data_IF_672156759789
#
_entry.id   IF_672156759789
#
_cell.length_a   1.000
_cell.length_b   1.000
_cell.length_c   1.000
_cell.angle_alpha   90.00
_cell.angle_beta   90.00
_cell.angle_gamma   90.00
#
_symmetry.space_group_name_H-M   'P 1'
#
loop_
_entity.id
_entity.type
_entity.pdbx_description
1 polymer ?
#
# COMPACT_ATOMS: atom_id res chain seq x y z
N UNK A 1 7.19 36.22 14.63
CA UNK A 1 6.43 34.79 14.26
C UNK A 1 7.23 34.01 12.95
N UNK A 2 7.21 32.97 13.16
CA UNK A 2 8.31 32.14 12.55
C UNK A 2 7.36 31.70 11.59
N UNK A 3 8.13 31.47 10.57
CA UNK A 3 7.38 31.13 8.85
C UNK A 3 7.35 29.82 9.28
N UNK A 4 5.96 29.04 8.82
CA UNK A 4 6.72 27.72 8.97
C UNK A 4 7.17 27.19 7.98
N UNK A 5 7.76 26.12 8.67
CA UNK A 5 9.02 25.50 7.43
C UNK A 5 7.79 24.24 6.51
N UNK A 6 7.95 25.02 5.51
CA UNK A 6 7.22 23.85 4.48
C UNK A 6 8.22 22.43 3.97
N UNK A 7 7.43 21.31 4.67
CA UNK A 7 7.96 19.78 5.00
C UNK A 7 7.79 19.71 2.85
N UNK A 8 8.89 19.70 2.50
CA UNK A 8 9.53 19.67 1.00
C UNK A 8 9.49 18.03 0.94
N UNK A 9 9.69 17.18 1.89
CA UNK A 9 9.59 16.07 1.31
C UNK A 9 7.97 14.91 1.67
N UNK A 10 6.89 15.76 2.32
CA UNK A 10 5.46 15.39 2.18
C UNK A 10 4.73 16.37 1.06
N UNK A 11 5.40 17.12 0.43
CA UNK A 11 5.04 18.17 -1.13
C UNK A 11 5.39 16.69 -2.02
N UNK A 12 6.61 16.49 -1.87
CA UNK A 12 6.98 15.67 -3.38
C UNK A 12 6.67 14.06 -2.94
N UNK A 13 6.33 13.78 -2.30
CA UNK A 13 5.95 12.06 -1.69
C UNK A 13 4.14 11.97 -2.44
N UNK A 14 3.48 12.98 -2.19
CA UNK A 14 2.23 13.23 -2.62
C UNK A 14 2.17 13.55 -4.59
N UNK A 15 3.06 14.62 -4.45
CA UNK A 15 3.34 14.89 -6.00
C UNK A 15 3.67 13.69 -7.08
N UNK A 16 4.43 12.88 -6.82
CA UNK A 16 5.41 11.26 -7.16
C UNK A 16 4.28 10.63 -7.25
N UNK A 17 3.55 10.14 -5.77
CA UNK A 17 2.59 9.20 -5.50
C UNK A 17 1.31 9.57 -6.87
N UNK A 18 0.97 10.94 -7.17
CA UNK A 18 -0.56 11.04 -7.91
C UNK A 18 0.29 10.95 -8.91
N UNK A 19 1.53 11.37 -9.33
CA UNK A 19 1.94 10.54 -11.00
C UNK A 19 1.99 9.16 -11.40
N UNK A 20 2.41 8.37 -10.30
CA UNK A 20 2.05 7.10 -10.53
C UNK A 20 0.39 6.13 -11.02
N UNK A 21 -0.60 7.39 -10.61
CA UNK A 21 -1.53 6.82 -11.27
C UNK A 21 -2.17 7.62 -12.32
N UNK A 22 -2.03 8.81 -12.15
CA UNK A 22 -2.19 9.62 -13.61
C UNK A 22 -1.33 9.46 -14.45
N UNK A 23 0.00 9.15 -15.01
CA UNK A 23 0.58 8.90 -16.13
C UNK A 23 0.97 7.42 -15.89
N UNK A 24 0.32 6.36 -16.01
CA UNK A 24 0.91 4.62 -16.03
C UNK A 24 2.19 4.41 -16.89
N UNK A 25 3.55 5.32 -16.93
CA UNK A 25 4.54 4.86 -17.28
C UNK A 25 5.40 4.39 -15.76
N UNK A 26 6.28 3.51 -16.01
CA UNK A 26 7.08 2.90 -15.22
C UNK A 26 7.84 3.50 -14.80
N UNK A 27 8.38 5.06 -15.81
CA UNK A 27 9.61 5.67 -14.96
C UNK A 27 9.15 6.32 -13.85
N UNK A 28 7.67 6.71 -13.78
CA UNK A 28 7.27 7.59 -12.53
C UNK A 28 6.93 7.00 -11.26
N UNK A 29 7.09 5.17 -11.41
CA UNK A 29 7.07 4.19 -10.31
C UNK A 29 8.38 4.14 -9.60
N UNK A 30 9.26 4.35 -10.52
CA UNK A 30 10.77 4.22 -10.05
C UNK A 30 11.19 5.22 -9.22
N UNK A 31 10.26 6.58 -10.20
CA UNK A 31 11.56 8.20 -9.10
C UNK A 31 10.38 7.92 -7.97
N UNK A 32 8.77 7.37 -7.73
CA UNK A 32 8.41 7.15 -6.62
C UNK A 32 8.96 6.61 -5.73
N UNK A 33 9.33 5.09 -6.02
CA UNK A 33 10.04 4.02 -5.24
C UNK A 33 11.44 4.52 -4.92
N UNK A 34 12.16 5.67 -5.69
CA UNK A 34 13.67 5.71 -5.38
C UNK A 34 13.58 7.07 -4.54
N UNK A 35 12.50 7.88 -4.57
CA UNK A 35 12.43 8.92 -3.03
C UNK A 35 12.34 8.35 -2.25
N UNK A 36 11.27 7.20 -1.92
CA UNK A 36 11.19 6.52 -0.47
C UNK A 36 12.33 6.10 -0.14
N UNK A 37 13.15 5.18 -1.10
CA UNK A 37 14.11 4.51 -0.66
C UNK A 37 15.30 6.14 -0.30
N UNK A 38 15.44 6.82 -0.58
CA UNK A 38 16.32 8.12 0.10
C UNK A 38 15.88 8.48 1.31
N UNK A 39 14.48 8.85 1.33
CA UNK A 39 14.01 8.62 2.17
C UNK A 39 14.32 7.91 3.94
N UNK A 40 14.10 6.66 3.63
CA UNK A 40 14.84 5.71 4.26
C UNK A 40 15.93 5.12 4.42
N UNK A 41 17.22 5.70 4.00
CA UNK A 41 18.39 5.31 3.47
C UNK A 41 18.86 6.59 3.19
N UNK A 42 19.16 7.40 4.09
CA UNK A 42 19.87 8.93 3.13
C UNK A 42 21.51 8.62 3.35
N UNK A 43 22.25 9.35 2.76
CA UNK A 43 23.66 9.28 2.48
C UNK A 43 24.60 9.53 3.57
N UNK A 44 23.75 10.33 4.67
CA UNK A 44 24.66 11.03 5.67
C UNK A 44 24.54 10.39 7.09
N UNK A 45 23.79 8.93 7.10
CA UNK A 45 23.77 7.47 7.37
C UNK A 45 24.60 6.71 6.86
N UNK A 46 25.05 6.72 6.29
CA UNK A 46 26.15 5.30 5.21
C UNK A 46 25.31 5.45 4.35
N UNK A 47 24.54 5.01 3.92
CA UNK A 47 23.89 4.43 2.48
C UNK A 47 23.70 5.29 1.34
N UNK A 48 23.85 4.50 0.23
CA UNK A 48 23.63 4.58 -1.42
C UNK A 48 22.63 4.20 -1.76
N UNK A 49 21.45 5.05 -2.45
CA UNK A 49 20.55 4.29 -3.88
C UNK A 49 21.14 4.50 -4.92
N UNK A 50 21.43 3.24 -5.78
CA UNK A 50 21.65 3.33 -6.87
C UNK A 50 20.47 3.07 -8.10
N UNK A 51 19.93 3.39 -9.10
CA UNK A 51 19.47 2.79 -9.99
C UNK A 51 20.59 1.71 -11.00
N UNK A 52 19.61 1.37 -11.76
CA UNK A 52 20.15 0.47 -12.82
C UNK A 52 21.55 0.04 -12.45
N UNK A 53 21.42 -1.12 -11.49
CA UNK A 53 22.67 -1.62 -10.71
C UNK A 53 22.88 -2.98 -11.89
N UNK A 54 24.17 -3.54 -12.16
CA UNK A 54 24.50 -4.90 -12.66
C UNK A 54 25.48 -5.11 -12.10
N UNK A 55 24.98 -6.75 -11.41
CA UNK A 55 26.17 -7.49 -10.37
C UNK A 55 27.14 -7.73 -11.12
N UNK A 56 26.96 -8.30 -12.47
CA UNK A 56 27.34 -8.96 -13.60
C UNK A 56 28.03 -8.18 -14.82
N UNK A 57 27.66 -6.79 -14.88
CA UNK A 57 28.05 -5.86 -16.20
C UNK A 57 27.12 -6.34 -17.26
N UNK A 58 26.39 -6.87 -17.04
CA UNK A 58 25.28 -7.79 -18.00
C UNK A 58 24.41 -6.71 -18.26
N UNK A 59 23.30 -6.92 -19.51
CA UNK A 59 22.07 -5.94 -19.66
C UNK A 59 20.71 -5.95 -18.69
N UNK A 60 20.89 -7.25 -17.88
CA UNK A 60 20.16 -7.31 -16.95
C UNK A 60 20.24 -6.50 -15.41
N UNK A 61 20.01 -5.16 -15.23
CA UNK A 61 19.83 -4.48 -14.23
C UNK A 61 18.70 -4.55 -13.82
N UNK A 62 19.07 -4.28 -12.28
CA UNK A 62 18.02 -4.10 -10.87
C UNK A 62 17.57 -2.58 -11.07
N UNK A 63 16.54 -2.50 -11.05
CA UNK A 63 15.67 -0.91 -11.27
C UNK A 63 16.55 -0.14 -10.06
N UNK A 64 16.47 -0.94 -8.80
CA UNK A 64 17.52 -0.15 -7.69
C UNK A 64 17.93 -0.76 -6.71
N UNK A 65 19.14 -0.44 -6.06
CA UNK A 65 20.42 -1.06 -4.93
C UNK A 65 20.27 0.21 -3.90
N UNK A 66 20.19 -0.22 -3.07
CA UNK A 66 20.73 -0.05 -1.86
C UNK A 66 21.83 -0.40 -1.23
N UNK A 67 23.19 0.38 -1.19
CA UNK A 67 24.25 -0.05 -0.86
C UNK A 67 24.65 0.79 0.84
N UNK A 68 25.45 -0.24 1.62
CA UNK A 68 25.63 0.21 3.00
C UNK A 68 27.17 0.74 2.75
N UNK A 69 28.11 1.56 3.38
CA UNK A 69 29.30 1.58 3.09
C UNK A 69 29.99 1.76 4.71
N UNK A 70 30.48 1.11 4.86
CA UNK A 70 31.13 0.51 6.23
C UNK A 70 31.88 2.08 6.45
N UNK A 71 32.63 2.17 7.96
CA UNK A 71 34.03 3.03 7.77
C UNK A 71 34.90 2.77 7.13
N UNK A 72 35.36 1.85 6.79
CA UNK A 72 36.57 1.41 5.81
C UNK A 72 36.40 1.76 4.77
N UNK A 73 35.32 1.96 4.31
CA UNK A 73 35.57 2.58 3.21
C UNK A 73 34.90 1.08 1.86
N UNK A 74 34.51 0.05 2.86
CA UNK A 74 34.00 -0.94 2.40
C UNK A 74 32.41 -0.66 1.76
N UNK A 75 31.59 -0.97 0.46
CA UNK A 75 30.43 -0.58 0.30
C UNK A 75 29.83 -2.15 -0.05
N UNK A 76 28.75 -2.54 0.56
CA UNK A 76 28.19 -3.91 0.21
C UNK A 76 26.63 -3.62 0.48
N UNK A 77 25.77 -4.65 -0.84
CA UNK A 77 24.41 -4.23 -1.34
C UNK A 77 23.83 -5.31 0.28
N UNK A 78 22.46 -4.46 0.41
CA UNK A 78 21.84 -4.46 1.69
C UNK A 78 20.55 -4.61 1.17
N UNK A 79 19.86 -4.22 -0.25
CA UNK A 79 18.46 -4.58 -0.40
C UNK A 79 18.79 -4.16 -1.74
N UNK A 80 17.88 -5.07 -2.67
CA UNK A 80 17.41 -4.96 -3.95
C UNK A 80 16.05 -4.32 -4.84
N UNK A 81 15.76 -3.60 -5.92
CA UNK A 81 14.51 -3.98 -6.14
C UNK A 81 14.06 -4.06 -7.88
N UNK A 82 13.27 -4.14 -7.80
CA UNK A 82 12.33 -4.39 -9.30
C UNK A 82 11.20 -3.64 -9.40
N UNK A 83 11.05 -2.79 -10.36
CA UNK A 83 9.44 -1.85 -10.27
C UNK A 83 8.88 -1.83 -11.68
N UNK A 84 7.60 -2.19 -11.11
CA UNK A 84 6.70 -2.06 -12.17
C UNK A 84 5.25 -1.30 -12.16
N UNK A 85 4.93 -0.91 -13.43
CA UNK A 85 3.97 0.37 -13.18
C UNK A 85 2.32 -0.79 -12.91
N UNK A 86 1.90 0.06 -12.29
CA UNK A 86 0.24 -0.29 -12.04
C UNK A 86 -0.74 -1.47 -13.13
N UNK A 87 -0.75 -1.01 -13.96
CA UNK A 87 -1.38 -1.82 -15.21
C UNK A 87 -0.65 -3.44 -15.64
N UNK A 88 0.54 -3.88 -14.92
CA UNK A 88 1.09 -4.75 -15.32
C UNK A 88 0.08 -5.82 -14.97
N UNK A 89 0.82 -7.52 -15.91
CA UNK A 89 0.46 -8.59 -15.90
C UNK A 89 0.87 -9.04 -14.80
N UNK A 90 0.20 -10.25 -14.58
CA UNK A 90 0.86 -11.25 -13.42
C UNK A 90 2.29 -11.78 -13.94
N UNK A 91 2.10 -11.89 -15.04
CA UNK A 91 3.07 -12.91 -15.16
C UNK A 91 4.11 -11.91 -15.73
N UNK A 92 3.95 -10.63 -15.71
CA UNK A 92 5.25 -9.09 -15.42
C UNK A 92 6.16 -9.21 -13.99
N UNK A 93 4.69 -9.57 -13.13
CA UNK A 93 5.14 -9.61 -11.83
C UNK A 93 5.83 -10.69 -11.25
N UNK A 94 5.93 -11.63 -11.77
CA UNK A 94 6.46 -13.24 -11.58
C UNK A 94 7.96 -12.85 -12.03
N UNK A 95 7.99 -12.34 -13.21
CA UNK A 95 9.37 -11.85 -13.97
C UNK A 95 10.32 -11.31 -12.84
N UNK A 96 9.43 -9.94 -12.86
CA UNK A 96 9.92 -9.03 -11.86
C UNK A 96 10.51 -9.70 -10.24
N UNK A 97 9.99 -10.84 -9.76
CA UNK A 97 10.38 -11.72 -8.33
C UNK A 97 11.40 -12.57 -9.19
N UNK A 98 11.30 -12.99 -10.21
CA UNK A 98 12.38 -13.82 -10.71
C UNK A 98 13.94 -13.19 -10.60
N UNK A 99 14.05 -11.84 -11.59
CA UNK A 99 14.55 -11.19 -11.81
C UNK A 99 15.46 -10.29 -10.96
N UNK A 100 14.23 -10.09 -9.62
CA UNK A 100 15.22 -9.88 -8.40
C UNK A 100 16.01 -11.09 -7.62
N UNK A 101 15.64 -12.22 -7.79
CA UNK A 101 16.16 -12.64 -6.75
C UNK A 101 17.26 -13.91 -7.48
N UNK A 102 17.22 -13.90 -8.99
CA UNK A 102 18.80 -14.01 -9.50
C UNK A 102 19.34 -13.22 -9.39
N UNK A 103 19.53 -11.73 -9.77
CA UNK A 103 20.64 -10.78 -9.38
C UNK A 103 20.83 -10.20 -8.34
N UNK A 104 19.91 -10.75 -7.12
CA UNK A 104 20.27 -10.58 -5.85
C UNK A 104 21.59 -11.31 -5.20
N UNK A 105 21.17 -12.64 -5.83
CA UNK A 105 22.31 -14.17 -5.67
C UNK A 105 23.31 -13.94 -5.76
N UNK A 106 23.19 -13.01 -7.30
CA UNK A 106 24.87 -12.48 -7.91
C UNK A 106 25.75 -11.63 -7.50
N UNK A 107 24.76 -10.23 -6.79
CA UNK A 107 25.08 -9.64 -5.87
C UNK A 107 25.67 -10.13 -4.16
N UNK A 108 25.01 -10.90 -3.72
CA UNK A 108 25.34 -11.44 -2.77
C UNK A 108 26.70 -12.61 -2.90
N UNK A 109 26.74 -13.03 -3.87
CA UNK A 109 28.60 -13.66 -4.18
C UNK A 109 29.36 -13.55 -4.40
N UNK A 110 29.01 -12.17 -5.23
CA UNK A 110 29.71 -10.82 -5.45
C UNK A 110 30.38 -10.19 -4.18
N UNK A 111 29.44 -9.81 -3.28
CA UNK A 111 29.71 -8.81 -2.33
C UNK A 111 29.97 -9.82 -0.67
N UNK A 112 30.04 -11.15 -1.03
CA UNK A 112 30.12 -12.31 0.17
C UNK A 112 29.07 -11.66 1.04
N UNK A 113 28.07 -11.58 1.16
CA UNK A 113 26.97 -11.20 2.41
C UNK A 113 25.98 -12.11 2.25
N UNK A 114 25.33 -12.42 3.56
CA UNK A 114 24.99 -14.22 4.00
C UNK A 114 23.53 -13.85 3.74
N UNK A 115 22.76 -12.35 3.50
CA UNK A 115 21.41 -11.68 3.60
C UNK A 115 21.46 -11.06 2.40
N UNK A 116 20.51 -10.66 2.03
CA UNK A 116 19.88 -9.66 1.03
C UNK A 116 18.40 -9.49 1.00
N UNK A 117 17.88 -7.79 1.89
CA UNK A 117 16.78 -7.60 1.40
C UNK A 117 15.80 -7.72 0.02
N UNK A 118 15.39 -7.32 -0.34
CA UNK A 118 14.43 -7.53 -1.66
C UNK A 118 12.76 -6.67 -1.53
N UNK A 119 12.71 -5.73 -2.06
CA UNK A 119 11.48 -5.47 -2.49
C UNK A 119 11.40 -5.54 -4.51
N UNK A 120 9.65 -5.88 -4.62
CA UNK A 120 8.88 -5.35 -5.75
C UNK A 120 7.77 -4.83 -5.82
N UNK A 121 7.73 -3.88 -7.00
CA UNK A 121 6.89 -3.09 -6.64
C UNK A 121 5.44 -3.40 -8.17
N UNK A 122 4.38 -2.72 -7.34
CA UNK A 122 3.62 -2.09 -8.93
C UNK A 122 2.62 -0.94 -8.46
N UNK A 123 3.18 0.14 -9.21
CA UNK A 123 3.03 1.17 -8.88
C UNK A 123 3.32 1.85 -7.22
N UNK A 124 2.08 2.11 -6.25
CA UNK A 124 2.79 2.20 -4.76
C UNK A 124 2.79 1.42 -4.26
N UNK A 125 2.14 0.15 -4.73
CA UNK A 125 1.57 -1.28 -3.73
C UNK A 125 3.30 -1.95 -4.12
N UNK A 126 3.50 -2.67 -3.06
CA UNK A 126 5.04 -2.96 -2.70
C UNK A 126 4.78 -4.59 -1.68
N UNK A 127 5.98 -5.09 -2.50
CA UNK A 127 6.12 -6.25 -1.49
C UNK A 127 7.23 -6.56 -0.95
N UNK A 128 7.73 -7.47 0.04
CA UNK A 128 9.03 -7.34 0.52
C UNK A 128 9.72 -8.29 0.62
N UNK A 129 11.02 -8.84 0.59
CA UNK A 129 11.64 -10.21 0.61
C UNK A 129 12.36 -10.55 1.02
N UNK A 130 13.41 -11.57 2.07
CA UNK A 130 14.97 -11.67 2.11
C UNK A 130 15.57 -12.67 1.36
N UNK A 131 16.66 -12.63 0.73
CA UNK A 131 17.17 -14.01 0.57
C UNK A 131 18.30 -14.24 1.53
N UNK A 132 18.34 -15.18 2.54
CA UNK A 132 19.46 -15.77 3.37
C UNK A 132 19.70 -16.90 3.41
N UNK A 133 21.46 -17.21 3.44
CA UNK A 133 22.11 -18.45 3.64
C UNK A 133 21.19 -19.25 4.93
N UNK A 134 21.49 -20.63 4.43
CA UNK A 134 21.86 -21.18 3.25
C UNK A 134 20.82 -21.57 2.13
N UNK A 135 19.30 -21.27 2.57
CA UNK A 135 18.41 -21.66 1.33
C UNK A 135 18.48 -20.78 0.34
N UNK A 136 18.94 -19.15 0.16
CA UNK A 136 19.15 -18.90 -1.13
C UNK A 136 17.73 -18.98 -2.03
N UNK A 137 17.00 -18.74 -1.40
CA UNK A 137 15.88 -18.57 -2.15
C UNK A 137 14.94 -17.07 -1.98
N UNK A 138 14.06 -16.43 -2.63
CA UNK A 138 13.24 -15.80 -2.53
C UNK A 138 11.90 -15.48 -1.57
N UNK A 139 12.41 -15.42 -0.17
CA UNK A 139 10.90 -15.54 1.41
C UNK A 139 10.28 -14.13 1.28
N UNK A 140 9.20 -14.27 1.45
CA UNK A 140 8.59 -12.97 1.77
C UNK A 140 8.26 -12.73 3.31
N UNK A 141 8.59 -11.18 3.52
CA UNK A 141 8.89 -10.80 5.01
C UNK A 141 7.21 -10.78 5.52
N UNK A 142 6.18 -10.62 4.62
CA UNK A 142 5.31 -10.51 5.05
C UNK A 142 4.05 -11.42 4.04
N UNK A 143 3.17 -12.06 4.48
CA UNK A 143 2.07 -12.99 3.56
C UNK A 143 2.50 -13.77 3.13
N UNK A 144 1.59 -14.81 1.94
CA UNK A 144 2.01 -15.91 1.54
C UNK A 144 2.89 -16.11 0.65
N UNK A 145 4.11 -17.16 0.22
CA UNK A 145 5.06 -17.62 -0.34
C UNK A 145 4.30 -17.80 -1.93
N UNK A 146 3.14 -16.91 -2.48
CA UNK A 146 2.85 -17.01 -4.07
C UNK A 146 3.21 -16.26 -4.29
N UNK A 147 3.96 -16.57 -5.62
CA UNK A 147 4.26 -15.77 -6.86
C UNK A 147 3.44 -15.11 -7.53
N UNK A 148 3.72 -13.33 -7.81
CA UNK A 148 2.98 -12.77 -8.35
C UNK A 148 1.78 -12.74 -8.34
N UNK A 149 1.50 -12.86 -7.66
CA UNK A 149 0.32 -12.51 -6.78
C UNK A 149 -0.35 -10.91 -6.21
N UNK A 150 -1.22 -10.55 -7.05
CA UNK A 150 -1.22 -9.34 -6.61
C UNK A 150 -1.98 -8.50 -5.50
N UNK A 151 -2.59 -9.87 -4.77
CA UNK A 151 -2.96 -9.75 -3.40
C UNK A 151 -2.12 -9.70 -2.40
N UNK A 152 -1.12 -9.95 -2.82
CA UNK A 152 0.27 -9.94 -1.91
C UNK A 152 0.62 -8.50 -1.65
N UNK A 153 0.65 -8.01 -2.17
CA UNK A 153 1.10 -6.37 -2.84
C UNK A 153 -0.04 -5.57 -1.11
N UNK A 154 1.03 -4.72 -0.63
CA UNK A 154 0.50 -3.50 -0.06
C UNK A 154 0.45 -2.63 -0.32
N UNK A 155 -0.56 -1.28 -0.45
CA UNK A 155 0.09 0.15 -0.76
C UNK A 155 0.76 0.77 0.46
N UNK A 156 2.01 1.58 0.06
CA UNK A 156 2.24 2.17 1.16
C UNK A 156 1.72 3.48 1.93
N UNK A 157 0.33 4.01 0.99
CA UNK A 157 -0.15 4.54 1.66
C UNK A 157 -1.08 4.24 3.54
N UNK A 158 -1.23 3.03 3.11
CA UNK A 158 -2.03 2.08 4.63
C UNK A 158 -0.96 2.25 5.91
N UNK A 159 -2.04 1.97 6.67
CA UNK A 159 -1.03 1.99 8.16
C UNK A 159 0.05 0.46 8.22
N UNK A 160 -0.74 -0.76 7.51
CA UNK A 160 0.18 -1.43 7.57
C UNK A 160 1.03 -1.12 6.39
N UNK A 161 0.94 -0.98 5.06
CA UNK A 161 2.45 -0.50 4.28
C UNK A 161 3.30 0.28 4.83
N UNK A 162 2.96 1.58 5.41
CA UNK A 162 3.83 2.37 6.25
C UNK A 162 4.84 1.44 6.95
N UNK A 163 4.04 0.48 8.15
CA UNK A 163 4.37 -0.13 9.09
C UNK A 163 5.45 -1.04 8.41
N UNK A 164 4.96 -1.82 7.33
CA UNK A 164 6.16 -3.28 6.84
C UNK A 164 7.05 -2.67 5.81
N UNK A 165 7.09 -1.17 5.61
CA UNK A 165 8.21 -0.49 4.45
C UNK A 165 9.46 0.05 6.01
N UNK A 166 8.89 0.72 6.86
CA UNK A 166 9.99 0.86 8.41
C UNK A 166 10.35 -0.35 8.73
N UNK A 167 9.46 -1.44 8.61
CA UNK A 167 10.33 -2.79 9.25
C UNK A 167 11.34 -3.20 8.47
N UNK A 168 10.60 -3.02 6.89
CA UNK A 168 12.06 -3.81 6.07
C UNK A 168 13.36 -2.49 6.10
N UNK A 169 13.35 -1.31 6.39
CA UNK A 169 14.27 -0.29 6.85
C UNK A 169 14.82 -0.52 7.93
N UNK A 170 13.92 -0.94 8.91
CA UNK A 170 14.91 -1.52 10.77
C UNK A 170 15.62 -2.51 10.35
N UNK A 171 15.14 -4.03 9.48
CA UNK A 171 15.87 -4.95 9.79
C UNK A 171 17.04 -4.07 8.72
N UNK A 172 16.91 -3.76 7.48
CA UNK A 172 18.47 -3.72 6.72
C UNK A 172 19.24 -3.12 7.48
N UNK A 173 18.86 -1.72 8.60
CA UNK A 173 19.72 -0.94 9.05
C UNK A 173 20.07 -1.29 10.72
N UNK A 174 19.64 -2.90 11.30
CA UNK A 174 19.33 -2.95 12.24
C UNK A 174 19.20 -2.09 13.69
N UNK A 175 18.05 -1.85 13.33
CA UNK A 175 17.57 -0.35 13.95
C UNK A 175 16.21 -1.08 14.76
N UNK A 176 15.79 -0.85 15.80
CA UNK A 176 14.10 -0.68 16.58
C UNK A 176 13.19 -0.86 15.37
N UNK A 177 12.32 -1.62 15.51
CA UNK A 177 10.76 -1.34 14.75
C UNK A 177 9.82 -0.98 15.82
N UNK A 178 9.19 0.02 14.97
CA UNK A 178 8.04 1.10 15.31
C UNK A 178 6.76 0.12 15.74
N UNK A 179 6.14 -0.12 16.53
CA UNK A 179 5.27 -1.23 16.21
C UNK A 179 3.92 -0.32 15.46
N UNK A 180 2.78 -1.04 14.99
CA UNK A 180 1.79 -0.56 13.56
C UNK A 180 1.06 0.73 14.47
N UNK A 181 0.90 0.81 15.54
CA UNK A 181 0.12 1.64 16.11
C UNK A 181 0.51 2.99 16.16
N UNK A 182 1.92 3.69 15.79
CA UNK A 182 3.04 4.64 15.04
C UNK A 182 2.88 4.84 13.68
N UNK A 183 1.66 4.39 13.18
CA UNK A 183 1.50 4.50 11.74
C UNK A 183 -0.35 4.73 11.43
N UNK A 184 -0.74 5.96 10.38
CA UNK A 184 -1.51 6.28 10.38
C UNK A 184 -2.16 6.30 8.47
N UNK A 185 -3.38 5.70 8.05
CA UNK A 185 -3.52 6.03 7.02
C UNK A 185 -3.33 7.28 6.20
N UNK A 186 -2.49 7.41 5.31
CA UNK A 186 -1.97 8.86 5.01
C UNK A 186 -3.15 9.12 3.72
N UNK A 187 -4.15 9.84 3.84
CA UNK A 187 -5.25 10.63 3.62
C UNK A 187 -4.45 11.36 2.35
N UNK A 188 -4.14 11.76 2.56
CA UNK A 188 -3.08 12.94 1.51
C UNK A 188 -2.35 12.50 0.63
N UNK A 189 -2.58 11.28 0.48
CA UNK A 189 -1.91 10.27 -0.71
C UNK A 189 -3.27 9.98 -1.34
N UNK A 190 -3.24 11.02 -2.09
CA UNK A 190 -4.41 10.05 -3.21
C UNK A 190 -4.20 9.84 -4.96
N UNK A 191 -4.65 8.63 -4.59
CA UNK A 191 -4.57 8.29 -5.82
C UNK A 191 -6.14 8.44 -6.43
N UNK A 192 -6.24 7.98 -7.76
CA UNK A 192 -7.58 8.62 -8.64
C UNK A 192 -8.66 7.99 -7.79
N UNK A 193 -9.87 8.60 -7.85
CA UNK A 193 -10.64 7.84 -6.60
C UNK A 193 -11.16 6.28 -7.18
N UNK A 194 -10.90 5.94 -8.31
CA UNK A 194 -11.06 3.99 -8.25
C UNK A 194 -10.24 3.82 -7.53
N UNK A 195 -8.71 4.24 -7.48
CA UNK A 195 -8.17 3.51 -6.34
C UNK A 195 -8.25 3.69 -4.99
N UNK A 196 -9.04 4.65 -4.75
CA UNK A 196 -9.34 4.97 -3.39
C UNK A 196 -10.59 3.72 -2.55
N UNK A 197 -11.28 3.13 -3.58
CA UNK A 197 -12.33 2.20 -2.97
C UNK A 197 -11.19 1.00 -3.06
N UNK A 198 -10.64 0.93 -3.50
CA UNK A 198 -9.69 -0.79 -3.41
C UNK A 198 -8.77 -0.28 -2.22
N UNK A 199 -8.01 0.71 -2.07
CA UNK A 199 -7.09 0.96 -1.26
C UNK A 199 -7.84 0.64 0.17
N UNK A 200 -8.97 1.59 0.07
CA UNK A 200 -10.06 1.31 1.50
C UNK A 200 -10.70 -0.28 2.03
N UNK A 201 -10.58 -1.05 1.11
CA UNK A 201 -11.11 -2.38 1.06
C UNK A 201 -10.27 -3.30 1.39
N UNK A 202 -8.93 -3.03 0.80
CA UNK A 202 -7.33 -3.84 1.09
C UNK A 202 -7.04 -3.81 3.01
N UNK A 203 -7.11 -1.91 2.97
CA UNK A 203 -7.02 -1.68 4.43
C UNK A 203 -7.59 -2.63 5.24
N UNK A 204 -8.82 -2.30 5.23
CA UNK A 204 -10.07 -2.92 6.19
C UNK A 204 -9.39 -4.61 6.37
N UNK A 205 -9.35 -5.73 4.94
CA UNK A 205 -8.77 -6.67 5.14
C UNK A 205 -7.97 -7.05 5.92
N UNK A 206 -6.40 -5.80 5.53
CA UNK A 206 -5.08 -6.16 6.20
C UNK A 206 -5.12 -6.07 8.01
N UNK A 207 -6.34 -4.92 8.55
CA UNK A 207 -6.43 -4.61 9.59
C UNK A 207 -7.07 -5.83 10.70
N UNK A 208 -8.38 -6.59 9.75
CA UNK A 208 -9.34 -7.34 10.29
C UNK A 208 -7.86 -8.53 10.87
N UNK A 209 -7.38 -9.29 10.00
CA UNK A 209 -6.31 -10.27 9.63
C UNK A 209 -5.21 -9.98 11.13
N UNK A 210 -4.80 -8.96 10.91
CA UNK A 210 -4.19 -8.61 12.01
C UNK A 210 -4.78 -8.75 13.70
N UNK A 211 -5.82 -8.34 13.44
CA UNK A 211 -6.75 -8.55 14.93
C UNK A 211 -7.37 -10.04 15.12
N UNK A 212 -7.03 -10.75 13.99
CA UNK A 212 -7.56 -12.37 14.45
C UNK A 212 -6.11 -12.64 15.04
N UNK A 213 -4.93 -12.79 14.03
CA UNK A 213 -3.40 -13.17 14.33
C UNK A 213 -3.23 -12.67 16.20
N UNK A 214 -3.73 -11.59 16.41
CA UNK A 214 -3.22 -10.94 17.79
C UNK A 214 -4.15 -11.58 18.72
N UNK A 215 -5.89 -11.80 18.70
CA UNK A 215 -6.81 -12.70 19.19
C UNK A 215 -5.98 -13.99 19.75
N UNK A 216 -5.83 -14.57 18.40
CA UNK A 216 -5.31 -15.62 18.76
C UNK A 216 -3.98 -15.95 19.46
N UNK A 217 -3.21 -15.22 19.43
CA UNK A 217 -1.73 -14.74 20.04
C UNK A 217 -1.95 -14.35 21.43
N UNK A 218 -3.19 -13.70 21.45
CA UNK A 218 -3.57 -13.52 23.01
C UNK A 218 -4.42 -15.02 24.01
N UNK A 219 -5.21 -15.88 23.27
CA UNK A 219 -5.58 -16.91 23.70
C UNK A 219 -4.45 -17.58 23.86
N UNK A 220 -3.62 -17.75 23.15
CA UNK A 220 -2.45 -18.83 23.28
C UNK A 220 -1.64 -18.80 24.84
N UNK A 221 -1.26 -17.15 24.97
CA UNK A 221 -0.81 -16.82 25.74
C UNK A 221 -1.59 -17.14 27.38
N UNK A 222 -2.89 -17.11 27.27
CA UNK A 222 -4.06 -17.53 28.61
C UNK A 222 -3.99 -18.66 28.56
N UNK A 223 -4.29 -19.41 27.33
CA UNK A 223 -4.12 -21.46 27.78
C UNK A 223 -3.30 -21.89 28.30
N UNK A 224 -1.38 -21.05 27.56
CA UNK A 224 -0.20 -21.49 28.42
C UNK A 224 -0.48 -20.93 29.67
N UNK A 225 -1.29 -20.52 30.81
CA UNK A 225 -0.86 -19.83 32.02
C UNK A 225 -1.66 -20.07 32.69
N UNK A 226 -2.29 -21.39 32.82
CA UNK A 226 -3.24 -22.03 33.68
C UNK A 226 -2.15 -23.41 34.29
N UNK A 227 -1.60 -22.92 35.15
CA UNK A 227 -1.17 -24.61 35.80
C UNK A 227 -2.53 -25.35 36.65
N UNK A 228 -2.67 -26.13 36.13
CA UNK A 228 -3.95 -27.22 36.93
C UNK A 228 -2.79 -27.45 38.67
N UNK A 229 -3.17 -26.21 39.34
CA UNK A 229 -3.43 -26.47 41.00
C UNK A 229 -4.31 -27.40 41.08
N UNK A 230 -4.12 -28.33 41.20
CA UNK A 230 -5.15 -29.56 41.82
C UNK A 230 -5.48 -28.83 43.17
N UNK A 231 -6.82 -27.77 43.31
CA UNK A 231 -7.13 -27.22 44.52
C UNK A 231 -7.89 -28.93 45.33
N UNK A 232 -8.09 -28.98 46.56
CA UNK A 232 -9.04 -30.27 47.26
C UNK A 232 -10.44 -29.40 47.40
N UNK A 233 -10.70 -30.30 47.56
CA UNK A 233 -12.66 -29.96 47.35
C UNK A 233 -12.66 -29.46 49.23
N UNK A 234 -13.41 -28.30 49.12
CA UNK A 234 -14.15 -27.40 50.44
C UNK A 234 -15.49 -27.01 50.05
N UNK A 235 -16.52 -27.87 50.69
CA UNK A 235 -18.23 -27.38 51.16
C UNK A 235 -18.63 -25.85 51.08
N UNK A 236 -19.86 -26.08 50.62
CA UNK A 236 -20.19 -25.10 50.47
C UNK A 236 -20.64 -23.25 51.71
N UNK A 237 -21.32 -22.57 51.54
CA UNK A 237 -22.58 -21.89 52.30
C UNK A 237 -22.99 -20.46 51.20
N UNK A 238 -24.09 -20.78 50.82
CA UNK A 238 -25.28 -19.52 50.41
C UNK A 238 -25.19 -18.41 51.65
N UNK A 239 -25.38 -17.88 51.14
CA UNK A 239 -26.49 -16.34 51.15
C UNK A 239 -26.80 -15.50 50.20
N UNK A 240 -28.00 -14.91 49.64
CA UNK A 240 -28.84 -13.64 49.53
C UNK A 240 -27.83 -12.88 48.59
N UNK A 241 -28.57 -12.32 47.62
CA UNK A 241 -29.69 -11.57 47.39
C UNK A 241 -30.07 -10.36 48.06
N UNK A 242 -30.01 -8.84 47.32
CA UNK A 242 -30.98 -7.82 47.22
C UNK A 242 -30.66 -6.87 45.97
N UNK A 243 -32.43 -6.97 45.43
CA UNK A 243 -32.49 -6.18 44.08
C UNK A 243 -32.66 -5.26 45.18
N UNK A 244 -32.33 -4.00 43.70
CA UNK A 244 -33.04 -2.23 43.89
C UNK A 244 -33.33 -1.54 42.29
N UNK A 245 -34.63 -1.83 42.08
CA UNK A 245 -34.54 -1.10 41.03
C UNK A 245 -34.63 0.56 41.76
N UNK A 246 -34.25 1.64 40.43
CA UNK A 246 -34.92 2.73 40.56
C UNK A 246 -34.57 3.65 38.76
N UNK A 247 -35.58 3.88 38.52
CA UNK A 247 -35.63 4.57 36.87
C UNK A 247 -36.93 6.00 37.17
N UNK A 248 -37.12 7.04 37.43
CA UNK A 248 -37.11 7.22 36.10
C UNK A 248 -36.93 8.77 35.64
N UNK A 249 -36.46 9.37 34.71
CA UNK A 249 -37.31 10.40 33.90
C UNK A 249 -36.32 12.14 34.22
N UNK A 250 -35.65 12.68 33.15
CA UNK A 250 -36.33 14.16 33.20
C UNK A 250 -35.50 14.05 31.67
N UNK A 251 -36.42 14.80 31.05
CA UNK A 251 -35.93 15.90 29.65
C UNK A 251 -35.15 17.05 29.54
N UNK A 252 -34.57 17.26 28.61
CA UNK A 252 -33.83 18.25 27.97
C UNK A 252 -33.40 18.87 26.53
N UNK A 253 -34.19 19.76 25.95
CA UNK A 253 -33.73 20.55 24.72
C UNK A 253 -32.81 20.42 23.94
N UNK A 254 -33.04 20.54 22.92
CA UNK A 254 -32.37 21.13 21.29
C UNK A 254 -31.45 22.23 21.49
N UNK A 255 -30.37 22.75 20.98
CA UNK A 255 -29.87 24.03 20.22
C UNK A 255 -28.94 23.35 19.46
N UNK A 256 -28.58 23.76 18.34
CA UNK A 256 -29.26 24.53 17.44
C UNK A 256 -27.59 25.40 17.10
N UNK A 257 -26.98 24.75 15.77
CA UNK A 257 -25.66 25.98 15.67
C UNK A 257 -25.81 25.94 14.08
N UNK A 258 -25.65 26.81 13.86
CA UNK A 258 -25.85 27.64 12.32
C UNK A 258 -24.74 27.31 11.31
N UNK A 259 -24.99 26.97 10.40
CA UNK A 259 -24.04 27.13 9.42
C UNK A 259 -23.10 28.42 8.70
N UNK A 260 -21.92 28.58 8.35
CA UNK A 260 -21.31 29.79 7.88
C UNK A 260 -20.87 29.25 6.66
N UNK A 261 -21.17 30.41 5.52
CA UNK A 261 -20.84 29.68 4.58
C UNK A 261 -19.09 30.00 4.06
N UNK A 262 -18.87 29.19 3.03
CA UNK A 262 -17.72 29.66 2.71
C UNK A 262 -16.87 30.24 2.04
N UNK A 263 -15.85 31.13 2.07
CA UNK A 263 -15.07 32.19 1.23
C UNK A 263 -15.40 31.28 0.01
N UNK A 264 -15.19 31.88 -1.33
CA UNK A 264 -15.25 31.89 -2.50
C UNK A 264 -13.25 32.11 -3.18
N UNK A 265 -12.72 30.81 -3.72
CA UNK A 265 -11.34 31.07 -4.03
C UNK A 265 -11.71 30.38 -5.80
N UNK A 266 -10.91 31.15 -6.59
CA UNK A 266 -11.09 30.91 -7.86
C UNK A 266 -10.33 30.09 -8.26
N UNK A 267 -10.86 28.76 -8.81
CA UNK A 267 -10.58 27.62 -9.56
C UNK A 267 -10.40 27.70 -11.27
N UNK A 268 -9.09 27.42 -11.29
CA UNK A 268 -9.48 26.45 -12.86
C UNK A 268 -9.86 25.22 -13.25
N UNK A 269 -11.50 25.41 -13.48
CA UNK A 269 -12.01 24.56 -14.43
C UNK A 269 -11.89 22.93 -15.17
N UNK A 270 -11.72 22.36 -14.00
CA UNK A 270 -11.64 20.54 -14.14
C UNK A 270 -12.87 20.46 -14.08
N UNK A 271 -14.06 19.67 -14.93
CA UNK A 271 -14.86 19.52 -15.20
C UNK A 271 -15.01 18.29 -14.67
N UNK A 272 -15.94 17.66 -14.10
CA UNK A 272 -15.89 16.37 -13.05
C UNK A 272 -17.28 16.19 -13.83
N UNK A 273 -17.37 14.80 -14.17
CA UNK A 273 -18.98 13.97 -14.46
C UNK A 273 -18.92 13.06 -13.04
N UNK A 274 -20.41 14.13 -12.91
CA UNK A 274 -21.05 12.95 -11.81
C UNK A 274 -21.62 12.11 -12.34
N UNK A 275 -21.23 11.39 -11.85
CA UNK A 275 -22.43 9.24 -12.42
C UNK A 275 -23.08 9.07 -11.22
N UNK A 276 -24.61 9.24 -11.26
CA UNK A 276 -25.18 8.73 -10.27
C UNK A 276 -25.48 7.30 -10.19
N UNK A 277 -25.48 6.18 -9.51
CA UNK A 277 -25.19 4.98 -9.61
C UNK A 277 -26.75 5.21 -9.06
N UNK A 278 -27.66 3.59 -9.66
CA UNK A 278 -28.70 3.44 -9.10
C UNK A 278 -28.38 1.60 -8.58
N UNK A 279 -28.77 1.19 -7.56
CA UNK A 279 -28.83 -0.17 -6.93
C UNK A 279 -30.32 -0.51 -6.54
N UNK A 280 -30.75 -1.69 -7.70
CA UNK A 280 -31.79 -2.28 -7.29
C UNK A 280 -31.67 -3.76 -7.09
N UNK A 281 -32.91 -4.15 -5.78
CA UNK A 281 -32.40 -5.77 -6.08
C UNK A 281 -33.47 -6.51 -6.11
N UNK A 282 -33.20 -7.25 -8.26
CA UNK A 282 -33.75 -8.46 -7.95
C UNK A 282 -34.18 -9.31 -8.01
N UNK A 283 -34.64 -10.49 -8.29
CA UNK A 283 -35.33 -12.18 -7.83
C UNK A 283 -33.75 -12.54 -8.27
N UNK A 284 -32.72 -12.44 -9.09
CA UNK A 284 -31.62 -13.22 -9.00
C UNK A 284 -30.19 -12.66 -8.60
N UNK A 285 -30.70 -11.14 -7.92
CA UNK A 285 -29.57 -10.52 -7.58
C UNK A 285 -29.83 -9.37 -7.30
N UNK A 286 -28.56 -8.45 -6.55
CA UNK A 286 -28.23 -6.93 -6.40
C UNK A 286 -27.92 -6.39 -8.30
N UNK A 287 -28.40 -5.59 -8.59
CA UNK A 287 -27.82 -4.98 -9.60
C UNK A 287 -27.46 -3.69 -9.71
N UNK A 288 -26.50 -2.80 -10.36
CA UNK A 288 -26.22 -1.69 -10.22
C UNK A 288 -26.20 -1.19 -11.33
N UNK A 289 -26.69 0.03 -11.85
CA UNK A 289 -27.48 0.60 -13.19
C UNK A 289 -26.72 2.38 -12.86
N UNK A 290 -26.09 2.74 -14.17
CA UNK A 290 -25.51 3.94 -14.39
C UNK A 290 -25.76 4.73 -16.05
N UNK A 291 -26.09 5.84 -15.96
CA UNK A 291 -26.00 6.32 -17.13
C UNK A 291 -24.68 7.23 -17.79
N UNK A 292 -23.65 6.88 -18.41
CA UNK A 292 -22.70 7.41 -19.09
C UNK A 292 -23.15 7.93 -20.30
N UNK A 293 -22.60 9.49 -20.47
CA UNK A 293 -22.86 9.81 -21.81
C UNK A 293 -24.13 9.55 -22.61
N UNK A 294 -25.01 9.20 -22.17
CA UNK A 294 -26.30 8.90 -22.55
C UNK A 294 -26.68 7.35 -22.58
N UNK A 295 -25.61 6.67 -22.54
CA UNK A 295 -25.87 5.20 -22.45
C UNK A 295 -26.50 4.57 -21.47
N UNK A 296 -26.87 3.68 -21.12
CA UNK A 296 -27.14 3.09 -19.97
C UNK A 296 -26.63 1.65 -19.58
N UNK A 297 -26.03 1.74 -18.54
CA UNK A 297 -25.32 0.72 -18.41
C UNK A 297 -26.28 -0.17 -16.84
N UNK A 298 -26.20 -1.62 -17.06
CA UNK A 298 -26.71 -2.46 -16.42
C UNK A 298 -26.05 -3.81 -15.85
N UNK A 299 -25.71 -3.95 -14.38
CA UNK A 299 -24.73 -5.63 -14.27
C UNK A 299 -25.20 -5.85 -12.68
N UNK A 300 -25.06 -6.78 -12.35
CA UNK A 300 -24.83 -8.01 -11.39
C UNK A 300 -23.72 -7.03 -10.54
N UNK A 301 -23.81 -6.92 -9.25
CA UNK A 301 -22.94 -6.33 -8.41
C UNK A 301 -21.88 -7.24 -8.27
N UNK A 302 -22.32 -8.64 -8.30
CA UNK A 302 -21.31 -9.91 -8.29
C UNK A 302 -20.12 -9.88 -9.41
N UNK A 303 -20.60 -9.07 -10.36
CA UNK A 303 -19.85 -9.00 -12.00
C UNK A 303 -19.45 -7.51 -12.01
N UNK A 304 -19.54 -6.69 -11.29
CA UNK A 304 -19.95 -4.81 -11.36
C UNK A 304 -18.21 -4.48 -11.54
N UNK A 305 -17.26 -5.59 -10.70
CA UNK A 305 -15.57 -5.73 -11.00
C UNK A 305 -15.33 -6.04 -12.80
N UNK A 306 -15.89 -7.19 -12.99
CA UNK A 306 -15.60 -7.10 -14.50
C UNK A 306 -15.82 -5.91 -15.93
N UNK A 307 -17.50 -5.76 -15.33
CA UNK A 307 -18.18 -4.97 -15.98
C UNK A 307 -17.41 -3.61 -15.76
N UNK A 308 -17.16 -2.92 -14.54
CA UNK A 308 -16.14 -1.80 -14.48
C UNK A 308 -14.50 -2.01 -15.20
N UNK A 309 -14.09 -2.71 -15.28
CA UNK A 309 -13.15 -2.87 -15.81
C UNK A 309 -13.28 -3.14 -17.22
N UNK A 310 -14.16 -3.23 -18.25
CA UNK A 310 -15.08 -3.42 -19.37
C UNK A 310 -15.28 -1.65 -19.52
N UNK A 311 -15.81 -1.57 -18.77
CA UNK A 311 -16.01 0.55 -19.13
C UNK A 311 -15.06 1.07 -18.68
N UNK A 312 -14.14 0.70 -18.19
CA UNK A 312 -12.58 1.63 -18.06
C UNK A 312 -12.03 1.40 -19.31
N UNK A 313 -11.74 0.17 -19.37
CA UNK A 313 -11.37 -0.20 -20.80
C UNK A 313 -11.35 1.09 -22.25
N UNK A 314 -12.91 0.76 -22.48
CA UNK A 314 -13.39 1.46 -23.29
C UNK A 314 -13.28 2.83 -23.01
N UNK A 315 -13.45 3.83 -21.68
CA UNK A 315 -13.42 5.28 -21.60
C UNK A 315 -11.33 5.33 -21.85
N UNK A 316 -10.35 4.52 -21.20
CA UNK A 316 -9.52 4.57 -21.63
C UNK A 316 -8.58 4.78 -23.21
N UNK A 317 -9.24 3.52 -23.88
CA UNK A 317 -9.06 3.54 -25.14
C UNK A 317 -9.60 4.90 -25.85
N UNK A 318 -10.83 5.48 -25.58
CA UNK A 318 -10.77 6.53 -26.31
C UNK A 318 -10.02 7.54 -25.60
N UNK A 319 -9.68 8.10 -24.47
CA UNK A 319 -8.90 9.37 -23.92
C UNK A 319 -7.56 8.76 -23.98
N UNK A 320 -6.95 7.48 -24.58
CA UNK A 320 -5.64 7.48 -25.17
C UNK A 320 -5.33 8.09 -26.75
N UNK A 321 -6.93 7.55 -27.53
CA UNK A 321 -7.12 7.99 -28.93
C UNK A 321 -7.09 9.62 -29.14
N UNK A 322 -7.87 10.35 -28.21
CA UNK A 322 -7.82 11.75 -28.11
C UNK A 322 -6.44 12.59 -27.71
N UNK A 323 -5.64 11.83 -26.86
CA UNK A 323 -4.46 12.52 -26.58
C UNK A 323 -3.74 12.47 -27.62
N UNK A 324 -4.06 10.85 -28.69
CA UNK A 324 -2.94 11.01 -29.46
C UNK A 324 -3.56 11.85 -31.11
N UNK A 325 -4.92 12.00 -31.11
CA UNK A 325 -5.29 12.90 -31.44
C UNK A 325 -4.75 14.54 -31.26
N UNK A 326 -4.70 14.74 -30.12
CA UNK A 326 -4.54 16.58 -29.72
C UNK A 326 -2.90 16.47 -29.80
N UNK A 327 -1.88 15.39 -30.31
CA UNK A 327 -0.82 15.59 -30.50
C UNK A 327 -0.58 16.15 -32.19
N UNK A 328 -1.47 15.56 -32.81
CA UNK A 328 -1.33 15.89 -34.36
C UNK A 328 -1.46 17.33 -34.96
N UNK A 329 -2.33 18.05 -34.01
CA UNK A 329 -2.79 19.19 -33.85
C UNK A 329 -2.02 20.79 -33.91
N UNK A 330 -0.33 20.14 -33.39
CA UNK A 330 0.45 21.11 -33.31
C UNK A 330 1.73 20.81 -34.30
N UNK A 331 1.84 21.30 -35.64
CA UNK A 331 2.91 21.14 -36.56
C UNK A 331 3.27 22.93 -36.71
N UNK A 332 4.39 23.59 -36.28
CA UNK A 332 4.58 24.91 -36.61
C UNK A 332 4.78 25.01 -37.73
N UNK A 333 4.43 26.58 -38.48
CA UNK A 333 5.03 26.85 -39.49
C UNK A 333 6.47 27.29 -39.44
N UNK A 334 6.94 26.98 -40.79
CA UNK A 334 8.31 27.12 -40.78
C UNK A 334 8.23 28.39 -41.22
#
# INVERSE_FOLDING_TARGET
MATPSVDYASMWRRELYLKVYTHDVESNTNAYWEFECQQMFPTHRGFLVNREYSPDDGNLKLDRVVSEMSPSGRVRKVMAGEDKRVGVSRGSIVRAEKDVEEKSLLAMDQDGTNALYCHTTRGTMFRTWIIQNPRRILEPLFGENTRGDPSQYIDIRTSFGQHQWHRLGSLVKNEPELGLGNFEFQFHLTAGPVWDERHLAMQKLLEDKLQDEMAELHNMFNAASVPQVAEPAHTMSEAQAYDEESDPDDSGQSSGNQEQPPVQASSSSTSYQVVTLRVEVGKKGTYISFTHQGRPFRTLAEDWVRAYDEVNRECFQWHSNQANTDFRAYNWPQ
#
